data_IF_843364979925
#
_entry.id   IF_843364979925
#
_cell.length_a   1.000
_cell.length_b   1.000
_cell.length_c   1.000
_cell.angle_alpha   90.00
_cell.angle_beta   90.00
_cell.angle_gamma   90.00
#
_symmetry.space_group_name_H-M   'P 1'
#
loop_
_entity.id
_entity.type
_entity.pdbx_description
1 polymer ?
#
# COMPACT_ATOMS: atom_id res chain seq x y z
N UNK A 1 5.04 -6.25 -38.03
CA UNK A 1 3.26 -6.34 -37.58
C UNK A 1 3.43 -5.88 -35.92
N UNK A 2 2.94 -4.85 -35.60
CA UNK A 2 2.60 -3.86 -34.29
C UNK A 2 1.35 -4.45 -34.05
N UNK A 3 1.73 -5.12 -32.53
CA UNK A 3 0.56 -6.34 -32.36
C UNK A 3 0.05 -4.26 -31.08
N UNK A 4 -0.96 -4.08 -31.30
CA UNK A 4 -1.49 -2.99 -30.75
C UNK A 4 -2.54 -3.90 -29.81
N UNK A 5 -1.48 -4.37 -28.38
CA UNK A 5 -2.63 -5.00 -27.26
C UNK A 5 -3.33 -3.91 -26.96
N UNK A 6 -4.53 -3.90 -26.74
CA UNK A 6 -5.68 -2.90 -25.74
C UNK A 6 -5.07 -3.19 -24.82
N UNK A 7 -4.53 -1.42 -23.98
CA UNK A 7 -4.59 -1.47 -22.86
C UNK A 7 -5.79 -1.90 -21.97
N UNK A 8 -5.52 -2.74 -20.94
CA UNK A 8 -6.40 -2.84 -20.08
C UNK A 8 -7.24 -1.88 -19.06
N UNK A 9 -8.58 -1.32 -19.20
CA UNK A 9 -8.52 -0.23 -18.35
C UNK A 9 -8.90 -0.95 -16.90
N UNK A 10 -8.91 -0.51 -15.46
CA UNK A 10 -9.37 -1.11 -14.35
C UNK A 10 -9.51 0.43 -13.70
N UNK A 11 -10.77 0.52 -13.36
CA UNK A 11 -11.28 1.01 -12.17
C UNK A 11 -11.53 1.17 -10.31
N UNK A 12 -10.50 1.57 -9.41
CA UNK A 12 -10.63 0.90 -8.19
C UNK A 12 -11.20 1.75 -7.24
N UNK A 13 -12.62 1.03 -6.96
CA UNK A 13 -12.96 1.79 -5.87
C UNK A 13 -12.51 1.06 -4.89
N UNK A 14 -12.25 1.60 -3.67
CA UNK A 14 -11.10 1.06 -2.69
C UNK A 14 -10.80 2.58 -1.32
N UNK A 15 -10.66 1.54 -0.65
CA UNK A 15 -9.46 2.23 0.69
C UNK A 15 -8.27 2.47 -0.06
N UNK A 16 -7.58 3.76 0.87
CA UNK A 16 -6.42 4.28 1.00
C UNK A 16 -6.33 4.75 2.39
N UNK A 17 -4.67 4.35 2.76
CA UNK A 17 -4.50 4.93 4.04
C UNK A 17 -2.95 4.92 3.82
N UNK A 18 -2.60 5.57 5.34
CA UNK A 18 -0.99 5.63 5.83
C UNK A 18 -0.53 4.65 6.55
N UNK A 19 -0.02 3.56 6.62
CA UNK A 19 0.55 2.66 7.24
C UNK A 19 1.61 3.22 8.38
N UNK A 20 1.38 3.54 9.85
CA UNK A 20 2.17 4.19 10.54
C UNK A 20 3.37 2.90 11.12
N UNK A 21 4.11 2.83 11.11
CA UNK A 21 5.42 1.59 11.05
C UNK A 21 6.34 1.97 11.97
N UNK A 22 6.30 1.41 13.35
CA UNK A 22 7.75 1.55 14.09
C UNK A 22 8.20 0.32 14.39
N UNK A 23 9.24 -0.14 14.91
CA UNK A 23 9.82 -1.68 15.45
C UNK A 23 10.33 -0.88 17.03
N UNK A 24 9.71 -1.77 17.41
CA UNK A 24 10.10 -1.41 19.14
C UNK A 24 10.99 -3.28 19.21
N UNK A 25 11.67 -2.76 20.56
CA UNK A 25 12.26 -4.10 21.34
C UNK A 25 11.37 -5.39 21.42
N UNK A 26 10.27 -5.33 21.84
CA UNK A 26 8.72 -6.05 22.09
C UNK A 26 7.53 -5.79 22.23
N UNK A 27 6.49 -6.36 22.06
CA UNK A 27 5.28 -5.49 21.88
C UNK A 27 4.57 -4.82 23.60
N UNK A 28 3.86 -3.85 23.35
CA UNK A 28 3.76 -3.02 24.61
C UNK A 28 3.11 -3.84 25.63
N UNK A 29 3.01 -3.89 27.17
CA UNK A 29 1.73 -4.17 27.88
C UNK A 29 0.83 -3.41 27.95
N UNK A 30 -0.35 -3.18 28.80
CA UNK A 30 -1.29 -2.18 29.61
C UNK A 30 -0.70 -1.18 30.17
N UNK A 31 -0.73 0.00 29.60
CA UNK A 31 -0.17 1.23 30.26
C UNK A 31 1.61 1.67 30.24
N UNK A 32 2.22 0.33 29.35
CA UNK A 32 3.66 0.50 29.47
C UNK A 32 3.80 1.89 28.47
N UNK A 33 5.18 2.33 28.49
CA UNK A 33 5.73 3.69 27.93
C UNK A 33 7.03 3.00 27.42
N UNK A 34 7.11 2.46 25.99
CA UNK A 34 8.47 2.18 25.22
C UNK A 34 9.51 3.09 24.63
N UNK A 35 10.52 2.93 24.23
CA UNK A 35 11.07 3.97 23.41
C UNK A 35 11.16 3.34 21.80
N UNK A 36 10.48 3.36 21.49
CA UNK A 36 10.23 3.07 20.08
C UNK A 36 11.75 3.38 18.97
N UNK A 37 12.31 2.17 17.79
CA UNK A 37 13.25 2.96 16.99
C UNK A 37 12.46 3.48 15.72
N UNK A 38 13.74 3.50 14.86
CA UNK A 38 12.69 4.90 13.77
C UNK A 38 11.23 4.49 13.24
N UNK A 39 10.78 5.75 12.82
CA UNK A 39 8.80 5.77 13.33
C UNK A 39 9.30 5.95 10.90
N UNK A 40 8.26 5.04 10.79
CA UNK A 40 7.98 5.24 9.24
C UNK A 40 6.52 5.59 9.13
N UNK A 41 6.83 6.25 7.34
CA UNK A 41 4.86 6.21 6.79
C UNK A 41 5.14 5.44 5.78
N UNK A 42 4.13 4.35 4.88
CA UNK A 42 4.69 3.98 3.91
C UNK A 42 2.88 4.00 3.18
N UNK A 43 2.38 4.51 2.01
CA UNK A 43 1.11 4.11 1.71
C UNK A 43 0.73 2.95 1.59
N UNK A 44 -0.37 2.44 2.19
CA UNK A 44 -1.27 1.55 2.11
C UNK A 44 -2.43 1.59 1.59
N UNK A 45 -3.52 0.36 2.12
CA UNK A 45 -5.06 0.14 1.73
C UNK A 45 -5.13 -0.61 0.91
N UNK A 46 -6.25 -1.47 0.55
CA UNK A 46 -6.33 -2.29 -0.01
C UNK A 46 -6.59 -1.86 -1.80
N UNK A 47 -7.72 -0.67 -1.55
CA UNK A 47 -7.44 -0.60 -2.68
C UNK A 47 -6.06 0.15 -3.23
N UNK A 48 -5.54 1.49 -3.08
CA UNK A 48 -4.92 1.35 -3.10
C UNK A 48 -3.48 0.43 -3.78
N UNK A 49 -3.07 -0.69 -2.88
CA UNK A 49 -1.99 -1.73 -3.50
C UNK A 49 -3.07 -2.55 -4.16
N UNK A 50 -4.16 -2.57 -4.55
CA UNK A 50 -4.67 -3.04 -5.82
C UNK A 50 -4.49 -2.50 -6.99
N UNK A 51 -5.21 -1.07 -7.16
CA UNK A 51 -4.64 -0.56 -8.38
C UNK A 51 -2.96 -0.45 -8.91
N UNK A 52 -2.01 -0.25 -7.56
CA UNK A 52 -0.82 -0.09 -8.09
C UNK A 52 -0.39 -1.52 -8.76
N UNK A 53 -0.99 -2.26 -8.23
CA UNK A 53 -0.60 -3.80 -8.59
C UNK A 53 -1.15 -4.05 -10.24
N UNK A 54 -2.43 -3.88 -10.58
CA UNK A 54 -2.77 -3.88 -12.00
C UNK A 54 -2.44 -2.86 -12.52
N UNK A 55 -1.51 -1.30 -12.40
CA UNK A 55 -1.23 -0.79 -12.80
C UNK A 55 0.78 -1.19 -13.07
N UNK A 56 0.97 -1.78 -12.44
CA UNK A 56 2.24 -2.52 -12.79
C UNK A 56 2.16 -3.55 -13.91
N UNK A 57 0.91 -4.21 -13.97
CA UNK A 57 0.70 -4.99 -14.56
C UNK A 57 0.33 -4.99 -16.13
N UNK A 58 0.55 -3.39 -16.34
CA UNK A 58 0.19 -2.64 -17.70
C UNK A 58 -1.22 -2.03 -17.91
N UNK A 59 -2.15 -2.17 -16.82
CA UNK A 59 -3.47 -1.85 -16.99
C UNK A 59 -3.40 -0.22 -16.84
N UNK A 60 -4.12 0.76 -17.50
CA UNK A 60 -4.53 1.64 -17.08
C UNK A 60 -5.68 1.91 -15.83
N UNK A 61 -5.17 2.38 -14.83
CA UNK A 61 -5.95 2.83 -13.86
C UNK A 61 -6.42 4.38 -13.35
N UNK A 62 -7.76 4.23 -13.46
CA UNK A 62 -8.42 5.43 -12.64
C UNK A 62 -8.91 4.74 -11.48
#
# INVERSE_FOLDING_TARGET
MTTHGRQQRVCVVGSINIDLVMRAPQFPTAGETLLGGPFQRHPGGKGANQAVAAARCGAAVS
#
